data_IF_298455668356
#
_entry.id   IF_298455668356
#
_cell.length_a   1.000
_cell.length_b   1.000
_cell.length_c   1.000
_cell.angle_alpha   90.00
_cell.angle_beta   90.00
_cell.angle_gamma   90.00
#
_symmetry.space_group_name_H-M   'P 1'
#
loop_
_entity.id
_entity.type
_entity.pdbx_description
1 polymer ?
#
# COMPACT_ATOMS: atom_id res chain seq x y z
N UNK A 1 18.02 -17.81 -2.14
CA UNK A 1 16.85 -18.45 -2.17
C UNK A 1 16.45 -18.52 -3.44
N UNK A 2 15.48 -19.60 -4.17
CA UNK A 2 15.21 -19.50 -5.60
C UNK A 2 13.79 -19.40 -5.06
N UNK A 3 13.11 -18.44 -6.20
CA UNK A 3 11.86 -18.23 -6.42
C UNK A 3 10.76 -19.49 -5.90
N UNK A 4 11.51 -20.75 -6.03
CA UNK A 4 10.70 -21.93 -5.93
C UNK A 4 10.10 -21.93 -4.53
N UNK A 5 11.75 -21.97 -3.86
CA UNK A 5 11.74 -22.28 -2.37
C UNK A 5 10.90 -21.34 -1.39
N UNK A 6 10.40 -20.05 -1.88
CA UNK A 6 9.57 -19.08 -1.20
C UNK A 6 8.34 -19.22 -1.54
N UNK A 7 7.83 -19.62 -2.77
CA UNK A 7 6.03 -20.40 -3.11
C UNK A 7 6.46 -21.58 -2.14
N UNK A 8 7.04 -22.30 -2.27
CA UNK A 8 6.39 -23.56 -0.79
C UNK A 8 6.53 -23.21 -0.27
N UNK A 9 7.42 -22.31 0.99
CA UNK A 9 6.78 -21.76 2.02
C UNK A 9 5.83 -20.77 2.23
N UNK A 10 5.87 -19.90 1.53
CA UNK A 10 4.23 -19.39 1.22
C UNK A 10 2.72 -20.34 1.92
N UNK A 11 3.00 -21.28 0.91
CA UNK A 11 1.69 -22.42 0.75
C UNK A 11 2.16 -23.19 2.28
N UNK A 12 2.75 -23.19 2.61
CA UNK A 12 2.80 -23.90 4.30
C UNK A 12 1.77 -23.12 5.50
N UNK A 13 1.61 -21.46 5.29
CA UNK A 13 0.97 -20.66 6.53
C UNK A 13 0.04 -20.87 5.95
N UNK A 14 -0.70 -20.88 7.98
CA UNK A 14 -2.33 -20.96 7.77
C UNK A 14 -2.52 -19.17 7.26
N UNK A 15 -3.81 -19.51 6.50
CA UNK A 15 -4.37 -18.51 6.42
C UNK A 15 -4.64 -16.73 7.38
N UNK A 16 -4.92 -17.52 8.47
CA UNK A 16 -4.68 -16.32 9.65
C UNK A 16 -3.96 -15.99 9.77
N UNK A 17 -3.04 -16.16 9.31
CA UNK A 17 -1.09 -15.64 9.24
C UNK A 17 -0.58 -15.06 8.28
N UNK A 18 -0.93 -15.21 7.39
CA UNK A 18 -0.67 -14.45 5.82
C UNK A 18 -0.95 -13.11 5.58
N UNK A 19 -2.46 -12.53 6.19
CA UNK A 19 -2.31 -11.27 6.43
C UNK A 19 -1.32 -10.54 7.28
N UNK A 20 -0.20 -10.70 8.44
CA UNK A 20 0.53 -10.89 8.76
C UNK A 20 2.14 -11.05 8.39
N UNK A 21 2.05 -11.81 7.57
CA UNK A 21 3.47 -12.07 6.47
C UNK A 21 3.30 -10.92 5.08
N UNK A 22 2.26 -10.53 4.65
CA UNK A 22 1.62 -9.79 3.98
C UNK A 22 2.53 -8.29 4.37
N UNK A 23 1.65 -7.90 5.44
CA UNK A 23 2.23 -6.76 5.89
C UNK A 23 3.50 -6.31 6.15
N UNK A 24 4.47 -7.69 6.79
CA UNK A 24 5.99 -7.69 7.35
C UNK A 24 6.52 -7.35 6.10
N UNK A 25 6.38 -8.28 4.43
CA UNK A 25 6.91 -7.66 3.45
C UNK A 25 7.00 -6.35 2.94
N UNK A 26 5.45 -6.31 3.01
CA UNK A 26 5.34 -5.03 2.63
C UNK A 26 6.43 -3.73 3.21
N UNK A 27 6.93 -3.98 4.51
CA UNK A 27 8.02 -3.22 5.11
C UNK A 27 9.32 -3.39 4.49
N UNK A 28 9.53 -4.60 4.26
CA UNK A 28 11.13 -4.98 3.94
C UNK A 28 11.01 -4.30 1.85
N UNK A 29 9.74 -3.55 1.50
CA UNK A 29 9.92 -3.26 0.04
C UNK A 29 11.03 -2.18 0.24
N UNK A 30 11.86 -1.84 -0.54
CA UNK A 30 12.87 -0.54 -0.51
C UNK A 30 11.25 0.26 -0.85
N UNK A 31 11.59 1.64 -0.07
CA UNK A 31 11.13 2.78 -0.30
C UNK A 31 11.83 3.32 -1.23
N UNK A 32 11.00 4.37 -2.35
CA UNK A 32 11.92 5.27 -2.99
C UNK A 32 11.76 6.81 -2.27
N UNK A 33 12.54 7.49 -2.13
CA UNK A 33 12.17 8.82 -1.56
C UNK A 33 11.09 9.62 -2.70
N UNK A 34 10.18 9.91 -2.33
CA UNK A 34 8.84 10.82 -3.17
C UNK A 34 9.83 11.87 -3.59
N UNK A 35 9.60 12.39 -4.94
CA UNK A 35 9.87 13.14 -5.71
C UNK A 35 9.30 14.57 -5.00
N UNK A 36 9.39 16.05 -5.32
CA UNK A 36 9.69 17.34 -4.74
C UNK A 36 7.73 17.60 -5.21
N UNK A 37 7.41 16.97 -5.93
CA UNK A 37 6.02 17.60 -6.47
C UNK A 37 4.43 15.85 -5.64
N UNK A 38 5.50 15.12 -4.94
CA UNK A 38 4.51 13.92 -4.62
C UNK A 38 4.42 14.38 -2.94
N UNK A 39 5.67 15.00 -2.61
CA UNK A 39 5.84 15.48 -1.28
C UNK A 39 4.37 16.93 -0.81
N UNK A 40 4.74 17.23 -1.60
CA UNK A 40 3.73 18.67 -2.33
C UNK A 40 2.21 18.38 -1.95
N UNK A 41 1.96 17.05 -2.94
CA UNK A 41 0.37 17.00 -3.02
C UNK A 41 0.31 15.99 -1.69
N UNK A 42 1.10 15.05 -0.71
CA UNK A 42 1.33 14.48 0.34
C UNK A 42 0.59 15.63 1.13
N UNK A 43 1.36 16.44 1.77
CA UNK A 43 1.43 17.70 2.11
C UNK A 43 -0.07 18.89 2.07
N UNK A 44 -0.82 18.60 1.10
CA UNK A 44 -1.99 19.09 0.44
C UNK A 44 -2.87 18.60 1.05
N UNK A 45 -3.10 16.88 1.02
CA UNK A 45 -3.49 16.34 0.95
C UNK A 45 -4.54 15.79 2.58
N UNK A 46 -3.07 15.94 3.09
CA UNK A 46 -3.55 16.06 4.57
C UNK A 46 -3.59 17.14 5.16
N UNK A 47 -3.72 18.21 4.66
CA UNK A 47 -3.82 19.87 4.83
C UNK A 47 -5.53 19.59 4.99
N UNK A 48 -5.80 19.06 3.72
CA UNK A 48 -6.86 19.38 3.53
C UNK A 48 -8.14 18.61 4.41
N UNK A 49 -9.34 19.35 4.72
CA UNK A 49 -10.19 19.24 6.01
C UNK A 49 -11.54 19.26 5.39
N UNK A 50 -11.58 19.40 3.78
CA UNK A 50 -13.04 19.60 3.23
C UNK A 50 -13.85 18.20 3.58
N UNK A 51 -14.85 18.07 3.18
CA UNK A 51 -16.11 17.08 3.39
C UNK A 51 -15.70 16.08 2.30
N UNK A 52 -15.41 14.65 2.24
CA UNK A 52 -15.11 14.32 1.19
C UNK A 52 -16.70 13.64 0.74
N UNK A 53 -16.22 13.68 -0.56
CA UNK A 53 -17.99 13.38 -1.39
C UNK A 53 -17.85 11.66 -1.98
N UNK A 54 -19.16 11.36 -1.80
CA UNK A 54 -19.54 9.82 -2.62
C UNK A 54 -18.59 9.94 -3.48
N UNK A 55 -17.90 8.36 -4.00
CA UNK A 55 -17.57 8.39 -5.97
C UNK A 55 -18.85 8.45 -6.38
N UNK A 56 -19.85 8.23 -6.74
CA UNK A 56 -21.17 8.09 -7.35
C UNK A 56 -21.72 9.93 -6.99
N UNK A 57 -21.11 10.52 -6.62
CA UNK A 57 -21.47 12.22 -6.87
C UNK A 57 -20.30 13.08 -7.63
N UNK A 58 -19.03 12.50 -8.00
CA UNK A 58 -17.97 12.64 -8.61
C UNK A 58 -19.01 12.76 -10.44
N UNK A 59 -18.43 13.91 -10.78
CA UNK A 59 -18.88 14.54 -12.33
C UNK A 59 -18.11 14.24 -13.43
N UNK A 60 -17.91 13.05 -13.19
CA UNK A 60 -16.72 12.45 -14.06
C UNK A 60 -16.62 13.04 -15.93
N UNK A 61 -17.29 13.55 -15.92
CA UNK A 61 -17.66 14.37 -17.38
C UNK A 61 -17.21 15.38 -17.99
#
# INVERSE_FOLDING_TARGET
MSRETIKNLIDMIDEKDIDTIYKVILKFIPEVSPVPDEIEAIAEAKADRSATILHEDIHWD
#
